data_IF_906319908805
#
_entry.id   IF_906319908805
#
_cell.length_a   1.000
_cell.length_b   1.000
_cell.length_c   1.000
_cell.angle_alpha   90.00
_cell.angle_beta   90.00
_cell.angle_gamma   90.00
#
_symmetry.space_group_name_H-M   'P 1'
#
loop_
_entity.id
_entity.type
_entity.pdbx_description
1 polymer ?
#
# COMPACT_ATOMS: atom_id res chain seq x y z
N UNK A 1 -6.72 31.44 17.06
CA UNK A 1 -7.44 30.58 16.38
C UNK A 1 -6.54 29.79 15.70
N UNK A 2 -6.56 28.41 15.28
CA UNK A 2 -5.56 27.55 14.61
C UNK A 2 -6.44 27.08 13.40
N UNK A 3 -5.89 27.70 12.32
CA UNK A 3 -6.24 27.07 10.81
C UNK A 3 -6.04 25.56 10.89
N UNK A 4 -6.99 24.32 10.91
CA UNK A 4 -7.05 23.13 10.77
C UNK A 4 -6.05 22.99 9.51
N UNK A 5 -5.24 22.08 9.56
CA UNK A 5 -4.53 21.33 9.17
C UNK A 5 -5.32 20.52 7.55
N UNK A 6 -6.15 20.73 7.95
CA UNK A 6 -7.27 19.52 6.55
C UNK A 6 -7.36 20.54 5.67
N UNK A 7 -7.56 21.37 5.72
CA UNK A 7 -8.10 22.46 4.57
C UNK A 7 -6.69 22.54 3.29
N UNK A 8 -5.52 21.72 3.79
CA UNK A 8 -3.95 21.60 3.23
C UNK A 8 -4.51 20.37 1.90
N UNK A 9 -4.88 19.49 2.83
CA UNK A 9 -4.96 18.26 2.42
C UNK A 9 -6.02 18.08 1.74
N UNK A 10 -7.51 18.78 1.19
CA UNK A 10 -8.19 18.95 0.47
C UNK A 10 -7.85 19.99 -0.88
N UNK A 11 -7.06 20.65 -0.69
CA UNK A 11 -6.29 21.67 -1.56
C UNK A 11 -5.69 20.59 -2.28
N UNK A 12 -4.92 19.83 -1.81
CA UNK A 12 -3.40 18.85 -2.69
C UNK A 12 -4.32 17.77 -3.58
N UNK A 13 -5.26 17.02 -2.64
CA UNK A 13 -6.06 16.17 -3.89
C UNK A 13 -6.59 16.97 -5.34
N UNK A 14 -7.35 18.20 -4.79
CA UNK A 14 -8.29 18.97 -5.78
C UNK A 14 -7.14 19.13 -6.61
N UNK A 15 -5.71 19.33 -6.43
CA UNK A 15 -4.97 20.26 -7.38
C UNK A 15 -4.09 19.05 -8.20
N UNK A 16 -4.57 18.02 -7.39
CA UNK A 16 -3.65 16.67 -8.04
C UNK A 16 -4.69 16.09 -9.37
N UNK A 17 -5.57 16.21 -8.98
CA UNK A 17 -6.83 15.86 -9.83
C UNK A 17 -6.83 16.37 -11.05
N UNK A 18 -6.99 18.25 -11.24
CA UNK A 18 -6.88 18.62 -11.93
C UNK A 18 -5.30 18.61 -13.03
N UNK A 19 -4.42 18.47 -12.30
CA UNK A 19 -3.22 18.95 -12.53
C UNK A 19 -2.39 17.57 -13.77
N UNK A 20 -3.23 16.77 -13.98
CA UNK A 20 -2.63 15.56 -14.67
C UNK A 20 -2.76 15.59 -15.56
N UNK A 21 -3.51 16.96 -16.37
CA UNK A 21 -3.92 17.05 -18.00
C UNK A 21 -2.75 17.65 -18.65
N UNK A 22 -1.82 18.85 -18.37
CA UNK A 22 -0.95 19.62 -18.41
C UNK A 22 0.24 19.15 -19.01
N UNK A 23 1.00 18.16 -18.25
CA UNK A 23 1.82 17.67 -17.86
C UNK A 23 2.98 16.56 -18.90
N UNK A 24 2.31 16.45 -20.47
CA UNK A 24 2.34 16.07 -22.10
C UNK A 24 3.61 16.53 -22.75
N UNK A 25 4.26 17.49 -22.20
CA UNK A 25 5.62 18.05 -23.40
C UNK A 25 7.01 17.99 -22.74
N UNK A 26 7.20 16.89 -21.56
CA UNK A 26 8.58 16.54 -21.70
C UNK A 26 9.09 16.27 -22.89
N UNK A 27 9.94 16.30 -23.44
CA UNK A 27 11.27 15.76 -24.51
C UNK A 27 11.63 14.79 -23.28
N UNK A 28 10.99 13.24 -23.54
CA UNK A 28 11.70 12.50 -22.53
C UNK A 28 13.06 11.07 -23.58
N UNK A 29 14.06 11.58 -23.29
CA UNK A 29 15.71 10.84 -23.59
C UNK A 29 15.18 9.60 -23.73
N UNK A 30 15.66 8.91 -24.57
CA UNK A 30 14.79 6.89 -24.18
C UNK A 30 15.72 6.77 -23.41
N UNK A 31 15.71 6.07 -22.00
CA UNK A 31 15.99 5.54 -21.57
C UNK A 31 16.08 3.80 -21.40
N UNK A 32 17.57 3.65 -21.33
CA UNK A 32 17.51 1.98 -21.77
C UNK A 32 16.41 1.10 -21.19
N UNK A 33 15.30 0.56 -21.70
CA UNK A 33 14.54 0.08 -20.94
C UNK A 33 14.94 -1.65 -20.86
N UNK A 34 15.45 -1.20 -19.82
CA UNK A 34 15.44 -2.65 -18.61
C UNK A 34 13.79 -2.95 -18.79
N UNK A 35 13.80 -4.90 -18.86
CA UNK A 35 12.30 -5.60 -19.29
C UNK A 35 11.14 -4.47 -18.14
N UNK A 36 10.82 -3.98 -18.47
CA UNK A 36 9.56 -3.78 -17.66
C UNK A 36 8.80 -4.19 -18.85
N UNK A 37 7.27 -4.95 -17.74
CA UNK A 37 6.80 -5.73 -18.52
C UNK A 37 6.07 -4.64 -18.66
N UNK A 38 5.04 -3.38 -19.86
CA UNK A 38 4.47 -2.92 -19.84
C UNK A 38 2.83 -3.18 -18.94
N UNK A 39 2.13 -4.48 -19.26
CA UNK A 39 1.09 -4.66 -18.74
C UNK A 39 1.15 -5.07 -17.19
N UNK A 40 0.29 -4.83 -16.40
CA UNK A 40 -0.16 -5.55 -15.43
C UNK A 40 -1.03 -6.46 -15.05
N UNK A 41 -1.19 -7.28 -14.55
CA UNK A 41 -2.07 -8.45 -15.10
C UNK A 41 -2.01 -9.56 -14.04
N UNK A 42 -2.99 -9.95 -13.43
CA UNK A 42 -2.69 -10.93 -11.91
C UNK A 42 -4.57 -11.40 -12.16
N UNK A 43 -4.62 -12.86 -11.74
CA UNK A 43 -6.04 -13.51 -11.59
C UNK A 43 -5.74 -14.25 -10.11
N UNK A 44 -6.51 -14.28 -9.26
CA UNK A 44 -6.70 -15.21 -8.38
C UNK A 44 -8.02 -15.34 -8.09
N UNK A 45 -8.24 -16.63 -7.35
CA UNK A 45 -9.31 -17.47 -6.77
C UNK A 45 -9.45 -17.07 -5.24
N UNK A 46 -9.69 -16.14 -4.76
CA UNK A 46 -9.71 -15.92 -3.01
C UNK A 46 -10.62 -16.95 -2.54
N UNK A 47 -11.65 -17.29 -3.22
CA UNK A 47 -12.96 -18.34 -2.75
C UNK A 47 -13.27 -19.09 -3.67
N UNK A 48 -14.43 -20.37 -3.13
CA UNK A 48 -14.99 -20.54 -3.76
C UNK A 48 -16.04 -20.13 -5.51
N UNK A 49 -16.64 -18.56 -3.92
CA UNK A 49 -17.51 -18.48 -4.76
C UNK A 49 -17.00 -16.39 -5.49
N UNK A 50 -15.77 -16.08 -5.74
CA UNK A 50 -15.31 -15.06 -5.91
C UNK A 50 -13.78 -15.33 -6.88
N UNK A 51 -13.49 -14.53 -8.00
CA UNK A 51 -12.58 -14.34 -8.61
C UNK A 51 -12.62 -13.03 -8.79
N UNK A 52 -11.07 -12.50 -8.78
CA UNK A 52 -10.03 -11.77 -8.33
C UNK A 52 -9.61 -10.86 -10.01
N UNK A 53 -9.35 -10.40 -10.83
CA UNK A 53 -8.98 -9.92 -11.64
C UNK A 53 -7.86 -8.35 -11.49
N UNK A 54 -6.35 -8.47 -11.65
CA UNK A 54 -6.04 -6.97 -11.51
C UNK A 54 -5.67 -6.88 -13.44
N UNK A 55 -5.67 -5.90 -14.39
CA UNK A 55 -5.42 -5.56 -15.28
C UNK A 55 -5.11 -4.29 -15.35
N UNK A 56 -4.08 -3.94 -15.79
CA UNK A 56 -3.75 -2.06 -16.22
C UNK A 56 -1.99 -2.65 -16.68
N UNK A 57 -1.61 -0.89 -17.41
CA UNK A 57 -0.51 -0.54 -18.17
C UNK A 57 0.65 -0.07 -16.87
N UNK A 58 1.23 -0.19 -17.38
CA UNK A 58 2.84 0.58 -16.93
C UNK A 58 3.51 0.86 -17.49
N UNK A 59 3.87 2.85 -17.28
CA UNK A 59 4.93 3.17 -18.47
C UNK A 59 6.19 3.41 -18.23
N UNK A 60 7.14 2.73 -19.16
CA UNK A 60 8.41 2.82 -19.02
C UNK A 60 9.24 4.29 -18.88
N UNK A 61 8.69 4.70 -17.36
CA UNK A 61 9.08 6.54 -17.72
C UNK A 61 9.65 7.00 -16.23
N UNK A 62 10.48 7.38 -15.37
CA UNK A 62 10.88 7.71 -14.16
C UNK A 62 8.98 8.35 -13.89
N UNK A 63 9.38 7.56 -11.93
CA UNK A 63 7.95 7.22 -11.69
C UNK A 63 6.92 6.35 -11.94
N UNK A 64 7.55 5.08 -12.84
CA UNK A 64 6.64 4.34 -13.55
C UNK A 64 5.04 4.27 -12.86
N UNK A 65 4.72 5.48 -13.94
CA UNK A 65 2.91 5.37 -13.65
C UNK A 65 2.91 4.73 -14.12
N UNK A 66 1.46 3.95 -13.44
CA UNK A 66 0.92 2.67 -13.47
C UNK A 66 -1.10 2.85 -13.57
N UNK A 67 -1.72 2.36 -14.20
CA UNK A 67 -2.55 2.70 -13.58
C UNK A 67 -3.78 1.51 -14.34
N UNK A 68 -4.92 1.08 -13.99
CA UNK A 68 -5.82 -0.12 -14.42
C UNK A 68 -6.64 -0.01 -13.50
N UNK A 69 -7.71 -1.36 -13.25
CA UNK A 69 -8.86 -1.73 -12.72
C UNK A 69 -8.21 -2.84 -12.00
N UNK A 70 -8.73 -3.20 -10.50
CA UNK A 70 -9.30 -4.60 -10.34
C UNK A 70 -10.87 -4.50 -10.32
N UNK A 71 -10.74 -5.80 -10.47
CA UNK A 71 -12.21 -6.84 -11.06
C UNK A 71 -12.72 -7.76 -10.12
N UNK A 72 -13.61 -7.45 -9.50
CA UNK A 72 -13.83 -8.88 -8.42
C UNK A 72 -15.00 -9.49 -9.19
N UNK A 73 -15.25 -10.97 -9.71
CA UNK A 73 -16.25 -11.54 -10.72
C UNK A 73 -16.68 -12.74 -9.32
N UNK A 74 -18.10 -12.58 -9.16
CA UNK A 74 -18.65 -13.71 -8.53
C UNK A 74 -18.90 -14.89 -9.30
N UNK A 75 -17.76 -15.89 -8.85
CA UNK A 75 -18.28 -17.27 -9.22
C UNK A 75 -19.54 -17.59 -10.01
N UNK A 76 -19.93 -17.93 -10.81
CA UNK A 76 -21.67 -18.21 -10.97
C UNK A 76 -21.64 -19.71 -10.48
N UNK A 77 -23.00 -19.47 -9.25
CA UNK A 77 -23.52 -20.16 -8.35
C UNK A 77 -23.51 -21.91 -9.02
N UNK A 78 -23.44 -23.00 -8.91
CA UNK A 78 -23.60 -24.37 -9.58
C UNK A 78 -25.43 -24.06 -9.85
N UNK A 79 -25.81 -24.36 -11.10
CA UNK A 79 -27.03 -24.12 -11.70
C UNK A 79 -27.97 -25.04 -10.82
N UNK A 80 -27.59 -25.60 -9.76
CA UNK A 80 -28.81 -26.24 -8.85
C UNK A 80 -29.10 -25.37 -7.81
N UNK A 81 -28.67 -24.63 -7.65
CA UNK A 81 -29.05 -23.23 -6.55
C UNK A 81 -30.36 -22.48 -7.11
N UNK A 82 -31.54 -23.23 -6.72
CA UNK A 82 -32.39 -21.91 -7.12
C UNK A 82 -33.20 -21.18 -6.75
N UNK A 83 -32.02 -20.31 -6.02
CA UNK A 83 -32.39 -18.69 -5.27
C UNK A 83 -31.08 -18.05 -5.49
N UNK A 84 -30.35 -18.86 -6.31
CA UNK A 84 -29.01 -17.88 -6.24
C UNK A 84 -29.76 -16.31 -7.55
N UNK A 85 -29.19 -15.30 -6.80
CA UNK A 85 -29.88 -13.84 -7.36
C UNK A 85 -29.20 -13.45 -8.34
N UNK A 86 -30.17 -13.29 -9.48
CA UNK A 86 -29.97 -13.24 -10.84
C UNK A 86 -28.77 -12.47 -11.51
N UNK A 87 -28.71 -11.08 -10.75
CA UNK A 87 -27.52 -9.78 -11.28
C UNK A 87 -26.52 -9.90 -9.99
N UNK A 88 -25.64 -10.54 -10.66
CA UNK A 88 -23.85 -10.77 -10.04
C UNK A 88 -23.68 -9.13 -11.18
N UNK A 89 -23.56 -8.10 -10.83
CA UNK A 89 -22.63 -7.13 -11.22
C UNK A 89 -21.04 -7.15 -11.22
N UNK A 90 -20.11 -7.22 -11.72
CA UNK A 90 -18.79 -7.39 -11.43
C UNK A 90 -18.63 -5.90 -10.85
N UNK A 91 -18.12 -6.03 -9.89
CA UNK A 91 -17.36 -5.02 -9.00
C UNK A 91 -15.83 -4.29 -9.46
N UNK A 92 -16.09 -3.03 -9.89
CA UNK A 92 -14.57 -2.66 -10.56
C UNK A 92 -13.96 -1.40 -9.82
N UNK A 93 -12.75 -1.68 -8.79
CA UNK A 93 -12.25 -0.34 -8.38
C UNK A 93 -11.08 -0.24 -9.99
N UNK A 94 -10.97 1.21 -9.94
CA UNK A 94 -10.01 2.06 -10.67
C UNK A 94 -8.86 2.32 -9.38
N UNK A 95 -7.78 2.24 -10.34
CA UNK A 95 -6.14 2.50 -9.48
C UNK A 95 -5.77 3.51 -10.68
N UNK A 96 -4.69 4.19 -9.82
CA UNK A 96 -3.12 4.78 -10.51
C UNK A 96 -2.08 4.71 -9.77
N UNK A 97 -1.03 4.54 -10.14
CA UNK A 97 0.02 4.34 -9.02
C UNK A 97 1.63 5.41 -9.83
N UNK A 98 2.09 5.77 -9.10
CA UNK A 98 3.18 6.20 -9.10
C UNK A 98 4.51 5.99 -8.17
N UNK A 99 5.47 5.03 -8.99
CA UNK A 99 6.29 4.99 -7.82
C UNK A 99 7.90 5.55 -8.57
N UNK A 100 8.46 5.93 -7.26
CA UNK A 100 9.98 6.56 -7.75
C UNK A 100 10.74 5.73 -6.36
N UNK A 101 11.81 4.74 -7.29
CA UNK A 101 12.50 4.04 -6.64
C UNK A 101 13.90 3.73 -7.12
N UNK A 102 14.82 3.58 -6.81
CA UNK A 102 16.34 3.11 -7.21
C UNK A 102 16.68 4.75 -7.79
N UNK A 103 17.35 4.57 -9.00
CA UNK A 103 17.95 6.07 -9.61
C UNK A 103 17.01 6.97 -9.93
N UNK A 104 16.06 7.21 -9.49
CA UNK A 104 14.82 8.25 -9.72
C UNK A 104 14.30 8.65 -7.63
N UNK A 105 14.77 9.00 -7.34
CA UNK A 105 14.92 9.65 -5.57
C UNK A 105 13.95 10.55 -5.72
N UNK A 106 12.61 11.07 -4.90
CA UNK A 106 11.84 11.82 -4.84
C UNK A 106 12.18 12.49 -3.48
N UNK A 107 12.55 13.64 -3.42
CA UNK A 107 12.94 14.14 -2.03
C UNK A 107 13.85 14.00 -1.27
N UNK A 108 14.82 13.00 -1.67
CA UNK A 108 16.07 12.34 -1.29
C UNK A 108 15.51 10.54 -0.43
N UNK A 109 14.29 10.75 -0.52
CA UNK A 109 13.81 9.45 -0.38
C UNK A 109 13.91 8.26 -1.12
N UNK A 110 14.33 6.67 -0.82
CA UNK A 110 15.10 5.62 -1.29
C UNK A 110 13.39 5.39 -2.41
N UNK A 111 12.38 5.25 -1.36
CA UNK A 111 11.51 4.92 -1.95
C UNK A 111 10.41 5.81 -2.00
N UNK A 112 9.54 6.07 -3.08
CA UNK A 112 8.07 6.99 -2.96
C UNK A 112 7.01 5.91 -3.68
N UNK A 113 5.93 5.76 -3.32
CA UNK A 113 4.95 5.49 -3.78
C UNK A 113 3.45 6.31 -3.64
N UNK A 114 2.57 6.62 -4.41
CA UNK A 114 1.50 7.44 -4.55
C UNK A 114 0.86 6.71 -5.19
N UNK A 115 -0.63 5.86 -4.10
CA UNK A 115 -1.69 5.05 -5.25
C UNK A 115 -3.24 5.98 -5.07
N UNK A 116 -3.55 6.27 -5.90
CA UNK A 116 -4.68 6.67 -5.70
C UNK A 116 -6.44 5.21 -6.41
N UNK A 117 -7.09 5.18 -5.68
CA UNK A 117 -8.35 4.10 -5.82
C UNK A 117 -9.65 4.88 -6.11
N UNK A 118 -10.63 4.77 -6.96
CA UNK A 118 -11.74 4.96 -7.23
C UNK A 118 -12.60 3.54 -7.53
N UNK A 119 -13.68 3.82 -6.58
CA UNK A 119 -14.69 2.55 -6.19
C UNK A 119 -15.80 3.09 -7.17
N UNK A 120 -16.02 3.02 -8.64
CA UNK A 120 -17.25 3.83 -9.10
C UNK A 120 -18.86 2.90 -8.02
N UNK A 121 -18.95 1.76 -8.04
CA UNK A 121 -20.13 1.56 -6.95
C UNK A 121 -20.08 1.60 -5.61
N UNK A 122 -19.35 1.79 -4.78
CA UNK A 122 -19.61 2.92 -3.42
C UNK A 122 -19.13 3.70 -3.40
N UNK A 123 -18.74 5.04 -4.49
CA UNK A 123 -18.63 6.35 -4.79
C UNK A 123 -17.61 5.94 -3.81
N UNK A 124 -16.39 5.47 -3.33
CA UNK A 124 -15.31 5.76 -2.22
C UNK A 124 -14.16 5.73 -3.30
N UNK A 125 -13.52 6.98 -2.85
CA UNK A 125 -11.87 7.17 -3.57
C UNK A 125 -11.26 6.74 -2.15
N UNK A 126 -9.87 6.79 -2.23
CA UNK A 126 -9.03 6.63 -1.22
C UNK A 126 -7.71 6.63 -2.48
N UNK A 127 -6.69 7.51 -0.99
CA UNK A 127 -4.93 7.70 -1.56
C UNK A 127 -4.15 7.10 -0.24
N UNK A 128 -3.33 6.64 -1.09
CA UNK A 128 -2.33 6.35 -0.56
C UNK A 128 -0.63 6.71 -0.28
N UNK A 129 -0.56 7.35 0.37
CA UNK A 129 1.67 8.12 0.18
C UNK A 129 2.33 6.99 0.90
N UNK A 130 3.38 6.62 0.40
CA UNK A 130 4.45 5.93 1.19
C UNK A 130 5.72 6.64 0.72
N UNK A 131 6.52 6.91 1.52
CA UNK A 131 7.93 7.33 1.85
C UNK A 131 9.07 6.74 2.52
N UNK A 132 10.02 6.34 1.92
CA UNK A 132 10.44 4.79 2.56
C UNK A 132 12.47 5.84 2.28
N UNK A 133 13.06 5.65 3.38
CA UNK A 133 14.73 5.99 3.07
C UNK A 133 15.19 4.86 3.93
N UNK A 134 16.16 4.14 3.08
CA UNK A 134 17.16 3.50 3.60
C UNK A 134 18.74 3.71 3.90
N UNK A 135 19.00 3.47 5.14
CA UNK A 135 20.27 3.85 5.47
C UNK A 135 20.93 2.69 6.14
N UNK A 136 22.37 2.40 5.22
CA UNK A 136 23.12 1.41 5.48
C UNK A 136 24.24 2.37 6.90
N UNK A 137 23.74 1.22 8.10
CA UNK A 137 24.33 1.61 9.16
C UNK A 137 25.91 0.92 9.64
N UNK A 138 25.86 -0.37 9.28
CA UNK A 138 27.20 -0.95 8.71
C UNK A 138 27.17 -2.03 7.39
N UNK A 139 27.99 -2.61 7.76
CA UNK A 139 28.18 -4.13 6.00
C UNK A 139 27.05 -4.57 6.80
N UNK A 140 26.79 -5.13 7.71
CA UNK A 140 25.53 -6.21 8.11
C UNK A 140 24.55 -5.57 8.44
N UNK A 141 24.09 -4.19 8.64
CA UNK A 141 22.93 -3.82 9.67
C UNK A 141 22.30 -2.75 8.55
N UNK A 142 21.27 -2.41 8.07
CA UNK A 142 20.45 -1.63 7.73
C UNK A 142 19.19 -0.90 8.68
N UNK A 143 19.12 0.18 9.00
CA UNK A 143 18.16 1.26 8.94
C UNK A 143 16.78 1.16 7.77
N UNK A 144 15.69 0.72 8.10
CA UNK A 144 14.60 1.58 7.02
C UNK A 144 13.69 2.22 7.75
N UNK A 145 13.31 3.62 7.31
CA UNK A 145 12.37 4.59 7.93
C UNK A 145 11.25 4.64 7.07
N UNK A 146 9.96 4.23 7.41
CA UNK A 146 8.49 4.59 6.22
C UNK A 146 7.87 5.16 6.92
N UNK A 147 7.60 6.22 6.33
CA UNK A 147 6.03 6.69 6.60
C UNK A 147 4.78 6.47 5.75
N UNK A 148 4.01 6.08 6.01
CA UNK A 148 2.99 5.67 4.99
C UNK A 148 1.65 6.94 5.83
N UNK A 149 0.88 7.35 4.30
CA UNK A 149 -0.43 8.03 4.95
C UNK A 149 -1.29 7.68 4.03
N UNK A 150 -2.80 7.55 4.32
CA UNK A 150 -4.13 6.72 3.77
C UNK A 150 -5.30 7.74 4.13
N UNK A 151 -5.37 8.25 2.90
CA UNK A 151 -7.00 9.21 3.01
C UNK A 151 -8.30 8.28 2.66
N UNK A 152 -8.97 8.32 3.08
CA UNK A 152 -10.57 7.69 2.19
C UNK A 152 -11.58 8.93 2.56
N UNK A 153 -12.18 8.67 1.28
CA UNK A 153 -13.24 9.84 1.00
C UNK A 153 -14.61 9.08 0.59
N UNK A 154 -15.89 8.37 1.04
CA UNK A 154 -16.93 8.50 0.75
C UNK A 154 -17.50 9.58 -0.22
N UNK A 155 -17.14 9.33 -1.57
CA UNK A 155 -17.59 10.53 -2.96
C UNK A 155 -16.43 11.62 -2.69
N UNK A 156 -16.63 12.42 -3.75
CA UNK A 156 -15.91 13.62 -3.95
C UNK A 156 -16.32 14.51 -3.19
N UNK A 157 -17.71 14.56 -2.60
CA UNK A 157 -18.61 15.73 -2.27
C UNK A 157 -18.77 16.16 -0.80
N UNK A 158 -18.35 14.91 0.08
CA UNK A 158 -18.17 14.95 1.25
C UNK A 158 -17.13 15.62 2.02
N UNK A 159 -16.90 16.09 3.44
CA UNK A 159 -16.36 16.59 3.94
C UNK A 159 -15.66 15.66 5.18
N UNK A 160 -16.06 14.47 5.02
CA UNK A 160 -15.91 13.30 5.76
C UNK A 160 -14.61 12.56 5.29
N UNK A 161 -13.69 13.03 5.35
CA UNK A 161 -12.22 12.37 5.49
C UNK A 161 -11.76 11.31 5.92
N UNK A 162 -11.76 10.17 6.11
CA UNK A 162 -11.06 9.13 6.93
C UNK A 162 -9.34 9.36 6.77
N UNK A 163 -8.97 9.46 7.83
CA UNK A 163 -7.12 9.08 7.69
C UNK A 163 -7.06 8.45 7.89
N UNK A 164 -5.80 7.86 8.10
CA UNK A 164 -4.53 6.64 8.75
C UNK A 164 -3.45 7.02 8.39
N UNK A 165 -2.58 7.16 9.42
CA UNK A 165 -1.12 7.69 9.28
C UNK A 165 -0.19 6.58 9.94
N UNK A 166 1.04 5.68 9.62
CA UNK A 166 1.40 4.61 9.96
C UNK A 166 3.30 5.18 9.64
N UNK A 167 3.74 5.57 10.68
CA UNK A 167 5.03 5.44 10.75
C UNK A 167 6.31 4.02 11.05
N UNK A 168 7.09 3.64 10.27
CA UNK A 168 7.60 2.31 10.89
C UNK A 168 9.42 2.63 10.63
N UNK A 169 9.65 1.87 11.52
CA UNK A 169 11.11 1.72 11.73
C UNK A 169 11.85 0.18 11.85
N UNK A 170 12.52 0.12 10.78
CA UNK A 170 13.17 -1.17 10.77
C UNK A 170 14.39 -1.17 10.98
N UNK A 171 15.41 -2.10 11.84
CA UNK A 171 16.32 -2.44 11.63
C UNK A 171 16.95 -3.99 11.13
N UNK A 172 17.45 -4.42 9.86
CA UNK A 172 17.69 -5.75 9.58
C UNK A 172 19.11 -6.26 9.69
N UNK A 173 19.47 -7.18 10.23
CA UNK A 173 20.83 -7.26 10.49
C UNK A 173 20.86 -8.67 9.29
N UNK A 174 21.56 -8.60 8.15
CA UNK A 174 22.08 -9.07 7.67
C UNK A 174 22.20 -10.55 7.71
N UNK A 175 23.82 -10.37 8.48
CA UNK A 175 24.33 -12.15 9.28
C UNK A 175 23.58 -13.24 9.36
N UNK A 176 22.38 -12.68 10.26
CA UNK A 176 21.53 -13.22 10.79
C UNK A 176 20.17 -13.53 10.14
N UNK A 177 19.71 -12.57 9.42
CA UNK A 177 18.66 -11.87 8.82
C UNK A 177 17.70 -11.84 10.11
N UNK A 178 17.67 -11.22 10.88
CA UNK A 178 17.32 -10.36 12.35
C UNK A 178 16.43 -9.56 11.78
N UNK A 179 15.25 -9.52 12.24
CA UNK A 179 14.45 -7.72 11.91
C UNK A 179 13.97 -7.74 12.87
N UNK A 180 14.39 -6.28 13.68
CA UNK A 180 13.52 -5.69 14.62
C UNK A 180 12.60 -4.15 14.13
N UNK A 181 11.47 -4.61 14.46
CA UNK A 181 10.44 -3.55 13.66
C UNK A 181 10.00 -2.82 14.76
N UNK A 182 9.69 -1.64 14.86
CA UNK A 182 8.51 -0.76 15.52
C UNK A 182 7.72 -0.03 14.50
N UNK A 183 6.48 0.24 14.71
CA UNK A 183 5.49 0.95 14.16
C UNK A 183 4.61 1.64 15.21
N UNK A 184 3.96 2.69 14.47
CA UNK A 184 3.09 3.54 15.16
C UNK A 184 2.05 4.09 14.22
N UNK A 185 0.93 3.75 14.88
CA UNK A 185 -0.42 3.54 14.01
C UNK A 185 -0.99 5.14 14.69
N UNK A 186 -2.02 6.09 14.00
CA UNK A 186 -2.79 7.16 14.34
C UNK A 186 -4.06 6.81 13.06
N UNK A 187 -5.22 7.21 13.67
CA UNK A 187 -6.15 7.56 12.51
C UNK A 187 -7.19 8.74 13.10
N UNK A 188 -8.10 8.79 12.07
CA UNK A 188 -9.35 10.21 12.28
C UNK A 188 -10.01 9.70 13.76
N UNK A 189 -10.24 7.98 13.63
CA UNK A 189 -10.91 7.56 15.17
C UNK A 189 -10.74 7.00 16.07
N UNK A 190 -9.43 7.43 15.93
CA UNK A 190 -8.82 7.34 17.58
C UNK A 190 -7.54 8.57 17.60
N UNK A 191 -7.67 9.04 18.50
CA UNK A 191 -6.46 10.24 18.49
C UNK A 191 -5.64 9.76 19.22
N UNK A 192 -5.49 8.58 19.70
CA UNK A 192 -4.49 8.25 20.78
C UNK A 192 -3.14 7.08 19.24
N UNK A 193 -1.87 7.12 19.47
CA UNK A 193 -0.99 6.59 19.08
C UNK A 193 -0.80 5.13 19.17
N UNK A 194 -1.05 4.48 18.17
CA UNK A 194 -1.20 2.58 18.41
C UNK A 194 0.76 2.45 18.30
N UNK A 195 0.95 1.73 19.44
CA UNK A 195 2.26 1.39 18.82
C UNK A 195 2.64 -0.31 18.91
N UNK A 196 3.41 -0.80 18.08
CA UNK A 196 3.80 -1.89 18.27
C UNK A 196 5.66 -1.93 18.17
N UNK A 197 6.04 -3.00 18.63
CA UNK A 197 7.51 -4.16 18.36
C UNK A 197 7.12 -4.79 18.42
N UNK A 198 8.13 -5.82 17.09
CA UNK A 198 8.21 -7.02 16.41
C UNK A 198 9.52 -7.33 16.92
N UNK A 199 9.89 -8.26 16.63
CA UNK A 199 11.32 -8.88 16.39
C UNK A 199 11.40 -10.25 15.81
N UNK A 200 11.61 -10.47 14.06
CA UNK A 200 11.63 -11.55 13.69
C UNK A 200 13.05 -12.21 13.09
N UNK A 201 12.82 -13.47 13.96
CA UNK A 201 14.03 -14.24 13.52
C UNK A 201 13.90 -15.71 12.28
N UNK A 202 14.78 -15.42 11.64
CA UNK A 202 14.93 -16.83 10.60
C UNK A 202 15.68 -17.67 11.69
N UNK A 203 15.42 -18.87 11.98
CA UNK A 203 16.32 -19.89 12.57
C UNK A 203 16.45 -20.80 11.40
N UNK A 204 16.22 -21.33 10.35
CA UNK A 204 16.72 -22.02 9.13
C UNK A 204 15.98 -21.34 8.10
N UNK A 205 16.17 -21.97 6.92
CA UNK A 205 15.90 -21.46 5.70
C UNK A 205 14.04 -21.69 5.52
N UNK A 206 13.71 -22.76 6.61
CA UNK A 206 12.56 -23.28 6.46
C UNK A 206 10.94 -22.75 7.72
N UNK A 207 12.38 -22.22 8.67
CA UNK A 207 11.77 -21.97 9.65
C UNK A 207 11.69 -19.97 10.28
N UNK A 208 10.90 -19.32 10.96
CA UNK A 208 10.93 -18.18 11.23
C UNK A 208 10.07 -18.06 12.36
N UNK A 209 10.58 -17.69 13.61
CA UNK A 209 9.75 -17.27 14.60
C UNK A 209 9.59 -15.04 14.80
N UNK A 210 8.51 -15.30 14.95
CA UNK A 210 8.44 -14.30 15.16
C UNK A 210 7.87 -13.65 16.63
N UNK A 211 8.33 -12.71 17.55
CA UNK A 211 7.30 -12.35 18.43
C UNK A 211 6.99 -11.11 18.44
N UNK A 212 6.02 -10.14 18.87
CA UNK A 212 5.28 -8.91 18.40
C UNK A 212 4.53 -8.56 19.92
N UNK A 213 4.58 -7.41 20.23
CA UNK A 213 4.21 -6.51 21.67
C UNK A 213 3.63 -5.59 20.92
N UNK A 214 2.45 -5.50 20.84
CA UNK A 214 1.06 -4.01 20.59
C UNK A 214 0.73 -3.37 21.63
N UNK A 215 0.53 -2.28 21.47
CA UNK A 215 -0.03 -1.00 22.08
C UNK A 215 0.72 -0.98 23.52
N UNK A 216 1.74 -0.82 23.17
CA UNK A 216 2.98 -0.76 24.68
C UNK A 216 2.93 0.76 25.45
N UNK A 217 2.11 1.43 24.86
CA UNK A 217 2.20 2.62 25.63
C UNK A 217 0.61 2.26 26.80
N UNK A 218 -0.02 1.07 26.43
CA UNK A 218 -1.29 0.80 27.29
C UNK A 218 -0.84 0.13 28.46
N UNK A 219 -1.93 0.22 29.55
CA UNK A 219 -1.86 -0.70 30.66
C UNK A 219 -2.29 -1.90 30.55
N UNK A 220 -2.62 -2.73 29.59
CA UNK A 220 -2.32 -4.04 28.83
C UNK A 220 -2.00 -4.49 27.41
N UNK A 221 -0.69 -4.22 27.15
CA UNK A 221 0.43 -4.84 26.08
C UNK A 221 -0.40 -5.84 26.00
N UNK A 222 -0.88 -5.98 24.78
CA UNK A 222 -0.70 -7.45 24.02
C UNK A 222 0.42 -8.11 23.83
N UNK A 223 1.05 -9.44 23.79
CA UNK A 223 1.84 -10.09 23.11
C UNK A 223 1.15 -11.16 22.22
N UNK A 224 2.45 -11.30 20.87
CA UNK A 224 1.91 -12.42 19.76
C UNK A 224 3.24 -12.56 19.39
N UNK A 225 3.37 -14.26 19.99
CA UNK A 225 4.51 -15.64 19.64
C UNK A 225 3.81 -15.80 18.17
N UNK A 226 4.58 -16.18 16.85
CA UNK A 226 4.43 -16.66 15.98
C UNK A 226 5.49 -18.03 15.11
N UNK A 227 5.24 -19.08 15.11
CA UNK A 227 6.25 -19.48 14.29
C UNK A 227 5.77 -20.17 12.85
N UNK A 228 6.76 -19.67 11.57
CA UNK A 228 6.40 -20.20 11.29
C UNK A 228 7.20 -21.43 10.22
N UNK A 229 6.68 -22.19 9.52
CA UNK A 229 7.05 -23.30 8.52
C UNK A 229 6.79 -23.14 7.13
N UNK A 230 7.64 -22.85 6.24
CA UNK A 230 7.50 -23.48 5.14
C UNK A 230 8.54 -24.09 4.00
N UNK A 231 8.14 -25.07 3.36
CA UNK A 231 9.33 -25.59 2.73
C UNK A 231 8.44 -25.38 1.07
N UNK A 232 9.39 -25.19 0.22
CA UNK A 232 9.41 -25.14 -1.24
C UNK A 232 9.91 -26.53 -1.55
N UNK A 233 8.79 -27.22 -2.57
CA UNK A 233 9.17 -28.57 -3.62
C UNK A 233 9.72 -28.11 -4.62
#
# INVERSE_FOLDING_TARGET
MRTPSYLLAVSVIKGIITGTAAAASATVTPVHAENIKPYVWSFSKPSESSYYMTVGAQLPVPGRPAFGSDINMPAALPRHVLNAPRSYVPSGTLWTRLRFEDDYKLAGMDETDLTLRFDPDSDLASTRFTAGKKIKLTRHANLILRDSYSFRTPGFETNDIDWNTTKSVEVSLGRTATVLAAEFNNSKDDAVWHSSVSLQQPLTKAFTLRASIREIQTQNPSSVFKARYSRTW
#
